data_IF_133939567345
#
_entry.id   IF_133939567345
#
_cell.length_a   1.000
_cell.length_b   1.000
_cell.length_c   1.000
_cell.angle_alpha   90.00
_cell.angle_beta   90.00
_cell.angle_gamma   90.00
#
_symmetry.space_group_name_H-M   'P 1'
#
loop_
_entity.id
_entity.type
_entity.pdbx_description
1 polymer ?
#
# COMPACT_ATOMS: atom_id res chain seq x y z
N UNK A 1 7.37 32.09 -0.79
CA UNK A 1 6.79 31.65 -1.94
C UNK A 1 6.44 29.95 -1.63
N UNK A 2 7.02 28.78 -0.42
CA UNK A 2 6.73 27.56 -0.13
C UNK A 2 5.07 27.25 0.44
N UNK A 3 5.00 28.14 0.55
CA UNK A 3 3.32 27.91 1.42
C UNK A 3 2.20 27.27 0.04
N UNK A 4 2.06 28.38 -0.83
CA UNK A 4 1.38 28.33 -2.26
C UNK A 4 0.96 26.65 -2.95
N UNK A 5 1.89 25.66 -2.40
CA UNK A 5 1.45 24.56 -2.86
C UNK A 5 0.68 23.54 -1.98
N UNK A 6 0.96 24.21 -0.66
CA UNK A 6 0.29 23.68 -0.17
C UNK A 6 -1.59 24.11 0.36
N UNK A 7 -2.13 23.82 -0.64
CA UNK A 7 -3.80 25.08 -0.61
C UNK A 7 -4.95 23.82 -0.60
N UNK A 8 -5.73 23.48 0.29
CA UNK A 8 -6.68 22.55 0.33
C UNK A 8 -7.62 23.00 -1.21
N UNK A 9 -8.12 24.55 -1.39
CA UNK A 9 -8.99 24.75 -2.59
C UNK A 9 -8.02 23.95 -3.87
N UNK A 10 -6.97 24.16 -4.12
CA UNK A 10 -5.69 24.07 -4.79
C UNK A 10 -5.93 22.65 -4.93
N UNK A 11 -5.59 21.59 -4.01
CA UNK A 11 -5.99 20.23 -4.02
C UNK A 11 -7.18 19.66 -4.41
N UNK A 12 -8.49 20.33 -4.14
CA UNK A 12 -9.90 19.86 -4.90
C UNK A 12 -9.83 20.02 -6.23
N UNK A 13 -9.11 21.38 -6.81
CA UNK A 13 -9.38 21.53 -8.44
C UNK A 13 -8.54 20.35 -9.17
N UNK A 14 -7.09 20.26 -8.22
CA UNK A 14 -6.42 19.20 -9.19
C UNK A 14 -6.74 17.25 -8.99
N UNK A 15 -7.25 17.42 -7.89
CA UNK A 15 -8.02 15.72 -7.49
C UNK A 15 -8.56 15.81 -8.68
N UNK A 16 -9.79 16.68 -8.29
CA UNK A 16 -10.84 16.76 -9.35
C UNK A 16 -10.67 16.30 -10.70
N UNK A 17 -9.55 17.45 -11.54
CA UNK A 17 -9.10 17.34 -12.72
C UNK A 17 -8.40 16.19 -13.02
N UNK A 18 -7.12 15.47 -12.25
CA UNK A 18 -6.30 14.15 -12.85
C UNK A 18 -7.33 13.52 -12.37
N UNK A 19 -8.36 13.10 -11.67
CA UNK A 19 -8.84 11.84 -11.54
C UNK A 19 -10.32 11.72 -12.10
N UNK A 20 -10.69 12.70 -13.11
CA UNK A 20 -12.05 12.86 -13.71
C UNK A 20 -13.54 12.86 -12.04
N UNK A 21 -13.53 12.71 -11.20
CA UNK A 21 -14.10 13.18 -10.33
C UNK A 21 -14.73 14.62 -10.04
N UNK A 22 -15.68 14.66 -10.24
CA UNK A 22 -16.85 15.90 -9.87
C UNK A 22 -16.45 16.79 -8.08
N UNK A 23 -16.40 15.54 -7.38
CA UNK A 23 -16.06 15.88 -5.86
C UNK A 23 -15.07 15.25 -5.28
N UNK A 24 -13.85 15.25 -4.88
CA UNK A 24 -13.16 14.74 -4.03
C UNK A 24 -13.72 14.17 -2.48
N UNK A 25 -14.63 14.21 -2.32
CA UNK A 25 -15.60 13.99 -1.36
C UNK A 25 -15.65 12.52 -1.74
N UNK A 26 -16.30 11.64 -2.95
CA UNK A 26 -16.19 10.60 -3.37
C UNK A 26 -14.98 9.65 -3.51
N UNK A 27 -13.70 10.38 -3.03
CA UNK A 27 -12.77 9.95 -2.77
C UNK A 27 -12.44 9.33 -1.31
N UNK A 28 -13.57 10.33 -0.53
CA UNK A 28 -13.07 10.31 0.96
C UNK A 28 -12.09 10.82 1.32
N UNK A 29 -11.78 12.60 0.82
CA UNK A 29 -10.68 13.43 0.89
C UNK A 29 -11.40 14.66 1.35
N UNK A 30 -12.83 14.57 1.33
CA UNK A 30 -13.44 15.97 1.75
C UNK A 30 -12.91 16.42 3.11
N UNK A 31 -13.33 15.39 4.08
CA UNK A 31 -13.64 15.53 5.35
C UNK A 31 -11.89 15.81 6.39
N UNK A 32 -10.81 15.51 4.78
CA UNK A 32 -9.38 15.89 5.64
C UNK A 32 -8.60 17.25 4.76
N UNK A 33 -8.70 18.03 5.09
CA UNK A 33 -8.43 19.36 4.77
C UNK A 33 -6.80 19.79 4.25
N UNK A 34 -6.13 18.70 5.19
CA UNK A 34 -4.59 18.55 5.32
C UNK A 34 -4.31 17.64 4.53
N UNK A 35 -5.06 16.37 4.09
CA UNK A 35 -4.80 15.46 3.05
C UNK A 35 -4.72 15.91 1.78
N UNK A 36 -6.14 16.94 1.43
CA UNK A 36 -5.94 17.75 -0.09
C UNK A 36 -5.33 18.94 -0.05
N UNK A 37 -4.61 19.47 0.98
CA UNK A 37 -3.37 20.27 0.93
C UNK A 37 -2.22 19.57 0.45
N UNK A 38 -1.74 17.97 1.46
CA UNK A 38 -0.39 17.46 0.93
C UNK A 38 -0.53 17.20 -0.74
N UNK A 39 -1.57 16.68 -0.69
CA UNK A 39 -1.77 16.04 -2.15
C UNK A 39 -1.35 17.06 -3.32
N UNK A 40 -1.50 17.94 -3.31
CA UNK A 40 -1.89 19.57 -3.88
C UNK A 40 -0.24 19.56 -3.78
N UNK A 41 0.36 19.75 -2.92
CA UNK A 41 1.90 19.90 -3.11
C UNK A 41 3.13 18.51 -4.25
N UNK A 42 1.97 17.61 -3.70
CA UNK A 42 2.90 16.55 -4.43
C UNK A 42 2.63 16.11 -6.11
N UNK A 43 1.20 16.49 -6.55
CA UNK A 43 0.77 17.13 -7.68
C UNK A 43 1.55 18.02 -8.30
N UNK A 44 1.91 19.16 -7.63
CA UNK A 44 2.47 20.56 -8.50
C UNK A 44 4.07 19.93 -8.32
N UNK A 45 4.93 19.13 -7.69
CA UNK A 45 5.79 18.93 -7.56
C UNK A 45 5.91 17.21 -8.81
N UNK A 46 5.39 16.62 -8.96
CA UNK A 46 5.68 15.93 -10.21
C UNK A 46 5.26 16.61 -11.42
N UNK A 47 4.16 17.20 -11.06
CA UNK A 47 3.59 18.32 -12.76
C UNK A 47 5.21 19.10 -13.10
N UNK A 48 6.22 19.49 -12.14
CA UNK A 48 7.44 20.08 -12.28
C UNK A 48 8.95 18.98 -12.69
N UNK A 49 8.54 18.12 -12.13
CA UNK A 49 9.89 16.85 -11.70
C UNK A 49 9.38 16.11 -13.01
N UNK A 50 8.16 15.59 -12.94
CA UNK A 50 7.84 13.78 -14.08
C UNK A 50 6.78 13.74 -14.41
N UNK A 51 6.31 14.75 -15.21
CA UNK A 51 4.83 14.57 -15.91
C UNK A 51 4.07 13.58 -15.97
N UNK A 52 4.86 12.37 -16.91
CA UNK A 52 4.42 10.93 -17.14
C UNK A 52 3.41 10.13 -15.87
N UNK A 53 4.67 10.63 -14.72
CA UNK A 53 4.56 9.67 -13.76
C UNK A 53 2.85 10.13 -12.89
N UNK A 54 1.99 11.33 -13.51
CA UNK A 54 0.98 11.76 -12.71
C UNK A 54 0.06 11.23 -13.80
N UNK A 55 0.13 10.20 -14.73
CA UNK A 55 -0.75 9.38 -15.47
C UNK A 55 -0.98 8.12 -14.99
N UNK A 56 -0.26 7.21 -14.40
CA UNK A 56 0.13 6.33 -13.37
C UNK A 56 -0.45 6.62 -11.78
N UNK A 57 -0.96 7.25 -11.62
CA UNK A 57 -1.11 7.86 -10.58
C UNK A 57 -2.51 7.29 -10.23
N UNK A 58 -2.73 5.82 -9.45
CA UNK A 58 -4.25 5.81 -8.83
C UNK A 58 -4.92 6.95 -7.90
N UNK A 59 -6.32 6.87 -7.70
CA UNK A 59 -6.92 7.84 -6.98
C UNK A 59 -6.50 7.74 -5.99
N UNK A 60 -6.21 8.38 -4.84
CA UNK A 60 -5.54 8.44 -3.54
C UNK A 60 -6.98 8.12 -2.85
N UNK A 61 -6.36 7.24 -1.85
CA UNK A 61 -7.24 6.93 -0.87
C UNK A 61 -6.95 6.91 0.93
N UNK A 62 -7.76 7.66 1.21
CA UNK A 62 -7.62 8.14 2.93
C UNK A 62 -7.52 6.36 3.70
N UNK A 63 -5.67 6.75 4.37
CA UNK A 63 -5.97 5.59 5.23
C UNK A 63 -5.97 6.02 6.92
N UNK A 64 -7.09 5.41 6.89
CA UNK A 64 -7.34 5.89 8.82
C UNK A 64 -6.42 4.58 9.44
N UNK A 65 -5.42 5.11 10.77
CA UNK A 65 -4.88 4.10 11.23
C UNK A 65 -6.23 2.92 12.10
N UNK A 66 -7.23 3.08 12.37
CA UNK A 66 -7.90 2.55 12.98
C UNK A 66 -8.23 1.38 12.20
N UNK A 67 -8.16 1.18 11.37
CA UNK A 67 -8.29 0.09 10.02
C UNK A 67 -7.13 -1.34 10.57
N UNK A 68 -6.21 -0.62 10.81
CA UNK A 68 -4.79 -1.40 11.77
C UNK A 68 -4.29 -1.35 12.45
N UNK A 69 -3.62 -2.72 12.98
CA UNK A 69 -2.91 -2.33 14.87
C UNK A 69 -1.66 -1.86 14.05
N UNK A 70 -1.46 -0.11 15.10
CA UNK A 70 -0.67 0.48 14.65
C UNK A 70 0.69 -0.34 15.64
N UNK A 71 1.36 0.19 14.72
CA UNK A 71 2.91 -0.61 15.65
C UNK A 71 3.66 0.63 15.52
N UNK A 72 4.11 1.23 16.65
CA UNK A 72 4.87 2.36 16.42
C UNK A 72 6.04 1.59 15.80
N UNK A 73 7.94 2.49 15.23
CA UNK A 73 8.93 2.28 14.55
C UNK A 73 9.67 1.62 16.09
N UNK A 74 9.76 1.49 16.93
CA UNK A 74 10.52 0.81 18.12
C UNK A 74 9.92 -0.43 18.23
N UNK A 75 8.33 -0.79 17.88
CA UNK A 75 8.36 -2.31 17.83
C UNK A 75 8.29 -3.13 16.89
N UNK A 76 8.36 -2.52 15.25
CA UNK A 76 8.48 -3.14 14.06
C UNK A 76 10.10 -3.08 14.12
N UNK A 77 10.67 -2.45 14.30
CA UNK A 77 12.30 -2.72 14.80
C UNK A 77 12.55 -3.91 15.89
N UNK A 78 11.95 -3.96 17.19
CA UNK A 78 12.23 -4.82 17.94
C UNK A 78 11.87 -5.83 17.40
N UNK A 79 11.16 -6.48 17.29
CA UNK A 79 10.06 -7.57 16.25
C UNK A 79 11.02 -8.25 15.00
N UNK A 80 11.60 -7.39 14.35
CA UNK A 80 12.65 -7.53 12.92
C UNK A 80 11.47 -7.66 12.18
N UNK A 81 10.65 -6.92 11.82
CA UNK A 81 9.91 -7.49 11.49
C UNK A 81 10.18 -7.23 9.56
N UNK A 82 11.01 -6.67 9.29
CA UNK A 82 11.43 -6.67 7.82
C UNK A 82 13.16 -6.20 8.02
N UNK A 83 13.66 -5.62 8.71
CA UNK A 83 14.91 -5.49 8.64
C UNK A 83 15.55 -6.17 10.56
N UNK A 84 16.87 -6.79 10.49
CA UNK A 84 17.07 -7.41 11.81
C UNK A 84 17.96 -5.96 12.18
N UNK A 85 17.79 -6.12 13.41
CA UNK A 85 18.94 -5.26 13.92
C UNK A 85 20.58 -5.28 13.88
N UNK A 86 20.98 -6.67 12.83
CA UNK A 86 22.61 -7.08 13.76
C UNK A 86 23.76 -6.32 12.44
N UNK A 87 22.85 -6.33 11.22
CA UNK A 87 23.80 -6.08 10.05
C UNK A 87 22.19 -5.17 8.78
N UNK A 88 21.54 -4.64 9.74
CA UNK A 88 19.85 -4.51 9.01
C UNK A 88 19.81 -4.96 7.66
N UNK A 89 20.19 -6.32 7.56
CA UNK A 89 19.54 -7.25 6.06
C UNK A 89 18.10 -7.62 6.04
N UNK A 90 17.84 -8.53 5.24
CA UNK A 90 16.77 -8.94 5.36
C UNK A 90 16.51 -10.43 6.68
N UNK A 91 17.88 -10.80 6.40
CA UNK A 91 18.19 -12.26 6.75
C UNK A 91 17.56 -12.48 8.42
N UNK A 92 17.02 -13.40 8.68
CA UNK A 92 16.57 -13.56 10.28
C UNK A 92 15.16 -13.00 10.28
N UNK A 93 14.32 -12.45 9.89
CA UNK A 93 13.29 -11.27 10.05
C UNK A 93 11.70 -12.48 9.52
N UNK A 94 11.13 -11.81 10.39
CA UNK A 94 9.78 -12.08 10.18
C UNK A 94 9.48 -12.31 8.37
N UNK A 95 9.65 -11.31 7.69
CA UNK A 95 9.62 -11.29 6.28
C UNK A 95 10.42 -12.26 5.61
N UNK A 96 11.68 -12.98 6.05
CA UNK A 96 12.57 -13.55 5.40
C UNK A 96 12.12 -14.92 5.60
N UNK A 97 11.60 -15.02 6.85
CA UNK A 97 10.77 -16.65 7.03
C UNK A 97 9.69 -16.89 6.19
N UNK A 98 8.81 -16.02 6.41
CA UNK A 98 7.60 -16.15 5.32
C UNK A 98 7.38 -15.42 3.83
N UNK A 99 8.46 -14.52 3.35
CA UNK A 99 8.33 -14.64 1.65
C UNK A 99 9.23 -15.44 0.81
N UNK A 100 8.09 -16.81 0.53
CA UNK A 100 7.50 -17.30 -0.61
C UNK A 100 7.60 -17.37 -1.80
N UNK A 101 7.23 -16.15 -1.76
CA UNK A 101 6.24 -15.53 -3.04
C UNK A 101 6.53 -15.98 -4.38
N UNK A 102 5.92 -15.74 -5.40
CA UNK A 102 6.39 -16.23 -6.49
C UNK A 102 6.44 -15.32 -7.58
N UNK A 103 6.01 -14.04 -7.12
CA UNK A 103 6.22 -12.40 -8.07
C UNK A 103 6.31 -11.41 -6.97
N UNK A 104 7.07 -10.67 -7.43
CA UNK A 104 8.06 -9.52 -6.91
C UNK A 104 6.80 -8.46 -6.26
N UNK A 105 5.27 -8.57 -7.14
CA UNK A 105 4.11 -7.73 -6.52
C UNK A 105 3.50 -8.64 -5.19
N UNK A 106 3.59 -9.95 -5.12
CA UNK A 106 3.58 -10.53 -4.31
C UNK A 106 4.16 -10.43 -3.01
N UNK A 107 5.43 -10.38 -3.11
CA UNK A 107 6.67 -9.97 -1.78
C UNK A 107 6.31 -8.99 -1.62
N UNK A 108 6.01 -7.42 -2.62
CA UNK A 108 5.47 -6.30 -1.55
C UNK A 108 4.27 -6.66 -1.13
N UNK A 109 2.98 -7.01 -1.50
CA UNK A 109 1.90 -6.99 -0.72
C UNK A 109 1.80 -7.65 0.60
N UNK A 110 2.75 -9.20 0.71
CA UNK A 110 3.25 -9.61 2.02
C UNK A 110 3.66 -8.71 3.07
N UNK A 111 5.22 -8.13 2.42
CA UNK A 111 5.59 -6.82 3.54
C UNK A 111 4.66 -5.77 3.79
N UNK A 112 3.76 -5.20 2.69
CA UNK A 112 2.58 -4.18 3.29
C UNK A 112 1.67 -5.40 4.44
N UNK A 113 1.25 -6.29 4.25
CA UNK A 113 0.25 -7.18 5.61
C UNK A 113 0.78 -7.62 6.78
N UNK A 114 2.45 -7.81 6.61
CA UNK A 114 3.20 -7.51 8.05
C UNK A 114 3.09 -6.32 8.96
N UNK A 115 3.55 -4.99 7.76
CA UNK A 115 3.69 -3.80 8.82
C UNK A 115 2.32 -2.97 9.00
N UNK A 116 1.60 -3.81 8.40
CA UNK A 116 -0.05 -3.35 9.11
C UNK A 116 -1.33 -4.70 8.78
N UNK A 117 -1.44 -4.97 9.83
CA UNK A 117 -1.91 -5.97 10.47
C UNK A 117 -3.31 -5.47 10.40
N UNK A 118 -4.22 -6.43 9.83
CA UNK A 118 -5.89 -5.77 10.08
C UNK A 118 -5.92 -5.91 11.43
N UNK A 119 -7.51 -4.83 11.34
CA UNK A 119 -8.06 -4.86 12.58
C UNK A 119 -9.56 -5.61 12.80
N UNK A 120 -9.60 -5.47 11.96
CA UNK A 120 -11.49 -6.13 10.86
C UNK A 120 -11.06 -7.74 11.15
N UNK A 121 -12.24 -8.07 11.95
CA UNK A 121 -12.11 -9.66 12.49
C UNK A 121 -12.90 -10.15 10.84
N UNK A 122 -13.91 -9.35 10.39
CA UNK A 122 -14.45 -10.42 9.13
C UNK A 122 -12.99 -10.18 7.43
N UNK A 123 -12.19 -9.16 7.39
CA UNK A 123 -11.61 -8.89 6.34
C UNK A 123 -10.67 -10.23 7.00
N UNK A 124 -10.08 -10.24 8.03
CA UNK A 124 -9.23 -11.58 8.97
C UNK A 124 -9.49 -12.89 8.49
N UNK A 125 -11.27 -13.01 8.84
CA UNK A 125 -11.64 -14.50 8.55
C UNK A 125 -11.28 -14.65 6.79
N UNK A 126 -11.74 -13.66 5.83
CA UNK A 126 -11.68 -14.00 4.79
C UNK A 126 -10.37 -14.16 4.02
N UNK A 127 -9.47 -13.41 4.62
CA UNK A 127 -7.96 -13.99 4.50
C UNK A 127 -7.32 -15.59 4.52
N UNK A 128 -8.14 -15.73 5.93
CA UNK A 128 -8.06 -17.14 6.32
C UNK A 128 -8.64 -18.05 5.87
N UNK A 129 -10.30 -17.94 5.46
CA UNK A 129 -10.72 -18.61 4.28
C UNK A 129 -10.05 -19.34 3.24
N UNK A 130 -9.26 -18.00 2.51
CA UNK A 130 -8.43 -18.21 0.82
C UNK A 130 -7.54 -18.90 1.68
N UNK A 131 -6.65 -18.93 2.53
CA UNK A 131 -5.31 -19.64 3.10
C UNK A 131 -5.74 -20.83 3.06
N UNK A 132 -6.81 -21.20 4.07
CA UNK A 132 -8.00 -22.51 4.27
C UNK A 132 -7.82 -23.62 3.09
N UNK A 133 -8.57 -22.85 1.87
CA UNK A 133 -9.34 -23.61 0.83
C UNK A 133 -7.94 -23.53 -0.07
N UNK A 134 -6.66 -22.71 -0.24
CA UNK A 134 -5.69 -23.18 -1.07
C UNK A 134 -5.14 -24.69 -0.11
N UNK A 135 -4.37 -24.42 1.15
CA UNK A 135 -4.26 -25.52 1.85
C UNK A 135 -5.16 -27.39 1.82
N UNK A 136 -6.50 -26.95 1.88
CA UNK A 136 -6.58 -27.90 1.74
C UNK A 136 -7.03 -28.62 0.18
N UNK A 137 -6.73 -27.95 -1.03
CA UNK A 137 -6.68 -27.94 -2.25
C UNK A 137 -5.15 -28.05 -2.25
N UNK A 138 -4.43 -29.20 -2.67
CA UNK A 138 -3.06 -28.88 -2.59
C UNK A 138 -2.26 -28.63 -4.06
N UNK A 139 -3.26 -30.01 -5.08
CA UNK A 139 -2.85 -29.75 -6.56
C UNK A 139 -3.88 -28.28 -7.31
N UNK A 140 -4.42 -27.41 -6.64
CA UNK A 140 -5.09 -26.30 -7.42
C UNK A 140 -3.60 -24.98 -6.76
N UNK A 141 -3.39 -25.73 -5.51
CA UNK A 141 -2.34 -24.66 -5.45
C UNK A 141 -0.93 -24.55 -5.67
N UNK A 142 -0.56 -25.97 -5.90
CA UNK A 142 0.86 -26.11 -7.05
C UNK A 142 0.58 -25.94 -8.66
N UNK A 143 -0.47 -25.79 -8.85
CA UNK A 143 -0.92 -25.13 -10.57
C UNK A 143 -0.73 -23.59 -10.64
N UNK A 144 -1.41 -22.95 -9.43
CA UNK A 144 -1.46 -21.78 -9.25
C UNK A 144 -0.17 -20.58 -8.85
N UNK A 145 0.74 -21.84 -8.27
CA UNK A 145 2.20 -21.62 -7.79
C UNK A 145 3.05 -21.38 -8.99
N UNK A 146 2.56 -22.31 -10.41
CA UNK A 146 3.83 -22.55 -11.62
C UNK A 146 2.90 -21.44 -12.05
N UNK A 147 1.69 -21.17 -12.34
CA UNK A 147 1.16 -20.50 -13.28
C UNK A 147 1.89 -19.14 -12.76
N UNK A 148 1.56 -18.23 -11.79
CA UNK A 148 2.00 -17.10 -10.80
C UNK A 148 3.68 -17.28 -11.04
N UNK A 149 4.60 -17.90 -11.25
CA UNK A 149 5.92 -18.09 -11.43
C UNK A 149 6.42 -17.23 -12.82
N UNK A 150 5.66 -17.05 -13.34
CA UNK A 150 5.80 -17.04 -15.04
C UNK A 150 5.09 -15.60 -15.41
N UNK A 151 4.44 -15.00 -14.07
CA UNK A 151 3.76 -13.45 -14.25
C UNK A 151 5.25 -12.50 -13.89
N UNK A 152 5.32 -11.85 -14.79
CA UNK A 152 6.44 -10.53 -14.28
C UNK A 152 5.84 -9.75 -13.56
N UNK A 153 6.61 -8.17 -13.13
CA UNK A 153 5.98 -7.57 -12.33
C UNK A 153 4.70 -6.51 -13.01
N UNK A 154 3.90 -7.21 -13.22
CA UNK A 154 2.94 -6.27 -13.49
C UNK A 154 2.73 -4.69 -12.96
N UNK A 155 3.00 -4.63 -12.43
CA UNK A 155 2.70 -3.37 -11.39
C UNK A 155 3.66 -2.17 -11.50
N UNK A 156 4.87 -2.77 -12.30
CA UNK A 156 5.71 -1.65 -12.70
C UNK A 156 5.35 -1.16 -14.11
#
# INVERSE_FOLDING_TARGET
MKLKRFSEKRGRELVSDLFGVADPAGLGLAEIPEALSAVAAIIEYLRENEKEALKRLSPPKPYFLGNYLILDEPTKRNLELLRNQFDGSTRFTLLWVLDHTKTPMGGRTLRRWILYPLRDPYAIRERQEAVRYLFENPDLRASLSRALSRVTDVER
#
